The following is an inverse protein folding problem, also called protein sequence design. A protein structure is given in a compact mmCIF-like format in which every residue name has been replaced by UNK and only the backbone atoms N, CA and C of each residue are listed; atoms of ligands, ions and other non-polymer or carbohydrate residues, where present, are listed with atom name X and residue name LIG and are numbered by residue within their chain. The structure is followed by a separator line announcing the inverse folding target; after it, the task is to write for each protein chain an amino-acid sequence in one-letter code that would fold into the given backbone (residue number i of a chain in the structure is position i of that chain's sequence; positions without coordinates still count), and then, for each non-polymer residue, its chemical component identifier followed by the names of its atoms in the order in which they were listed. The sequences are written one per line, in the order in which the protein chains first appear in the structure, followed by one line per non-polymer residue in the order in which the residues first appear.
data_IF_930206309391
#
_entry.id   IF_930206309391
#
_cell.length_a   1.000
_cell.length_b   1.000
_cell.length_c   1.000
_cell.angle_alpha   90.00
_cell.angle_beta   90.00
_cell.angle_gamma   90.00
#
_symmetry.space_group_name_H-M   'P 1'
#
loop_
_entity.id
_entity.type
_entity.pdbx_description
1 polymer ?
#
# COMPACT_ATOMS: atom_id res chain seq x y z
N UNK A 1 7.26 30.92 3.12
CA UNK A 1 7.52 29.68 2.55
C UNK A 1 7.14 29.07 1.42
N UNK A 2 8.62 28.71 0.68
CA UNK A 2 7.88 28.30 -1.03
C UNK A 2 7.23 27.22 -1.45
N UNK A 3 6.26 26.38 -1.67
CA UNK A 3 6.17 25.02 -1.72
C UNK A 3 6.23 25.42 -3.92
N UNK A 4 6.86 24.11 -3.49
CA UNK A 4 7.17 23.99 -4.78
C UNK A 4 5.47 23.07 -5.66
N UNK A 5 5.60 23.67 -7.12
CA UNK A 5 4.40 23.57 -7.88
C UNK A 5 3.70 22.02 -7.63
N UNK A 6 2.89 22.18 -7.67
CA UNK A 6 2.18 20.73 -7.43
C UNK A 6 1.97 19.58 -9.29
N UNK A 7 2.59 18.66 -9.27
CA UNK A 7 2.45 17.99 -10.31
C UNK A 7 1.83 16.30 -9.96
N UNK A 8 1.07 16.05 -10.94
CA UNK A 8 0.53 15.01 -11.01
C UNK A 8 1.84 14.08 -11.08
N UNK A 9 1.63 12.47 -10.53
CA UNK A 9 1.85 11.31 -10.08
C UNK A 9 1.27 10.05 -10.96
N UNK A 10 1.91 9.73 -11.54
CA UNK A 10 1.05 8.51 -12.11
C UNK A 10 1.22 7.27 -11.02
N UNK A 11 -0.05 7.12 -10.48
CA UNK A 11 -0.89 5.48 -10.12
C UNK A 11 -0.63 4.40 -10.96
N UNK A 12 -0.16 3.35 -11.03
CA UNK A 12 -0.19 2.07 -11.46
C UNK A 12 -0.56 1.11 -10.54
N UNK A 13 -1.39 0.52 -10.76
CA UNK A 13 -1.58 -0.94 -10.22
C UNK A 13 -0.96 -2.07 -11.20
N UNK A 14 -0.38 -2.80 -10.64
CA UNK A 14 1.00 -3.56 -10.76
C UNK A 14 0.58 -4.54 -10.68
N UNK A 15 0.20 -5.62 -9.89
CA UNK A 15 -0.52 -6.70 -9.75
C UNK A 15 -1.21 -7.20 -8.31
N UNK A 16 -1.98 -8.52 -8.62
CA UNK A 16 -1.96 -8.98 -7.54
C UNK A 16 -0.81 -9.86 -6.75
N UNK A 17 0.06 -9.84 -5.85
CA UNK A 17 1.09 -10.59 -5.24
C UNK A 17 0.09 -11.69 -3.79
N UNK A 18 0.97 -12.59 -4.36
CA UNK A 18 0.21 -13.77 -3.01
C UNK A 18 1.62 -14.01 -2.41
N UNK A 19 1.69 -13.95 -0.88
CA UNK A 19 2.82 -14.22 -0.31
C UNK A 19 2.34 -15.17 0.71
N UNK A 20 2.73 -16.01 1.89
CA UNK A 20 1.92 -17.00 2.25
C UNK A 20 0.70 -17.00 2.44
N UNK A 21 -0.22 -16.76 3.35
CA UNK A 21 -1.48 -17.14 3.34
C UNK A 21 -2.53 -15.51 2.81
N UNK A 22 -1.52 -14.35 2.42
CA UNK A 22 -2.04 -13.27 2.27
C UNK A 22 -1.97 -12.83 0.45
N UNK A 23 -3.06 -12.27 -0.01
CA UNK A 23 -3.52 -11.05 -1.22
C UNK A 23 -2.72 -10.11 -1.50
N UNK A 24 -1.86 -9.28 -1.94
CA UNK A 24 -1.23 -8.80 -1.42
C UNK A 24 -1.69 -7.01 -3.20
N UNK A 25 -2.56 -6.46 -2.81
CA UNK A 25 -2.94 -5.69 -3.83
C UNK A 25 -1.48 -4.53 -3.71
N UNK A 26 -1.15 -4.64 -5.69
CA UNK A 26 0.73 -3.97 -5.03
C UNK A 26 0.52 -2.32 -6.24
N UNK A 27 0.73 -1.38 -5.82
CA UNK A 27 0.55 0.19 -6.49
C UNK A 27 1.90 0.83 -6.61
N UNK A 28 1.72 1.33 -7.32
CA UNK A 28 3.19 2.30 -8.22
C UNK A 28 3.13 3.88 -8.05
N UNK A 29 3.50 4.73 -7.52
CA UNK A 29 3.16 5.84 -7.48
C UNK A 29 4.95 6.54 -7.81
N UNK A 30 5.16 7.17 -8.86
CA UNK A 30 7.08 7.69 -8.91
C UNK A 30 6.84 9.26 -9.16
N UNK A 31 7.50 9.70 -8.69
CA UNK A 31 7.58 11.50 -9.16
C UNK A 31 8.51 11.43 -10.46
N UNK A 32 9.31 9.90 -11.30
CA UNK A 32 10.40 10.10 -11.64
C UNK A 32 9.94 9.31 -13.62
N UNK A 33 8.72 8.55 -13.15
CA UNK A 33 8.77 7.90 -14.60
C UNK A 33 7.05 7.48 -14.51
N UNK A 34 6.63 6.70 -15.22
CA UNK A 34 5.35 5.95 -14.98
C UNK A 34 5.28 4.87 -14.30
N UNK A 35 6.28 4.22 -13.75
CA UNK A 35 6.25 3.51 -12.81
C UNK A 35 7.53 3.79 -11.84
N UNK A 36 7.05 3.06 -10.35
CA UNK A 36 8.12 3.10 -9.35
C UNK A 36 9.61 2.15 -9.86
N UNK A 37 11.00 2.30 -9.90
CA UNK A 37 11.87 1.31 -10.79
C UNK A 37 12.17 -0.13 -9.99
N UNK A 38 12.04 -0.88 -10.70
CA UNK A 38 11.63 -2.20 -10.51
C UNK A 38 12.14 -3.16 -9.22
N UNK A 39 13.66 -2.78 -8.82
CA UNK A 39 14.29 -3.15 -7.75
C UNK A 39 13.20 -3.04 -6.73
N UNK A 40 12.72 -1.50 -6.25
CA UNK A 40 11.66 -1.37 -5.13
C UNK A 40 11.20 -2.50 -5.69
N UNK A 41 10.54 -2.39 -6.55
CA UNK A 41 9.15 -3.91 -6.10
C UNK A 41 9.80 -4.78 -5.69
N UNK A 42 10.96 -5.26 -6.40
CA UNK A 42 11.66 -6.81 -6.20
C UNK A 42 12.15 -6.68 -4.53
N UNK A 43 12.39 -5.72 -3.99
CA UNK A 43 12.71 -5.90 -2.99
C UNK A 43 11.87 -5.46 -1.83
N UNK A 44 11.08 -5.02 -2.00
CA UNK A 44 9.75 -4.87 -1.51
C UNK A 44 8.94 -6.10 -0.84
N UNK A 45 8.46 -6.77 -2.35
CA UNK A 45 8.39 -8.40 -1.92
C UNK A 45 9.14 -9.29 -1.32
N UNK A 46 10.57 -8.69 -0.93
CA UNK A 46 11.26 -10.05 -0.78
C UNK A 46 10.85 -9.93 1.04
N UNK A 47 10.46 -8.30 1.43
CA UNK A 47 10.23 -8.34 2.58
C UNK A 47 8.70 -8.18 3.57
N UNK A 48 7.75 -8.67 2.31
CA UNK A 48 6.83 -8.20 2.48
C UNK A 48 5.89 -9.67 3.87
N UNK A 49 6.57 -10.80 3.76
CA UNK A 49 6.42 -11.99 4.47
C UNK A 49 6.85 -11.65 6.12
N UNK A 50 8.14 -10.82 6.43
CA UNK A 50 8.50 -10.27 7.47
C UNK A 50 7.55 -9.46 7.71
N UNK A 51 6.91 -8.31 7.16
CA UNK A 51 6.33 -7.17 7.67
C UNK A 51 4.49 -7.40 8.26
N UNK A 52 3.97 -8.18 7.54
CA UNK A 52 2.76 -9.18 7.68
C UNK A 52 3.26 -9.75 8.98
N UNK A 53 4.36 -11.09 9.08
CA UNK A 53 4.24 -11.82 9.99
C UNK A 53 4.62 -10.81 11.90
N UNK A 54 5.54 -10.21 11.48
CA UNK A 54 5.99 -8.83 12.50
C UNK A 54 5.09 -8.11 13.14
N UNK A 55 3.71 -7.80 12.83
CA UNK A 55 2.53 -7.03 13.07
C UNK A 55 1.00 -7.01 12.96
N UNK A 56 1.04 -8.37 13.54
CA UNK A 56 -0.19 -8.17 14.05
C UNK A 56 -0.42 -8.06 15.39
N UNK A 57 -0.61 -6.54 15.62
CA UNK A 57 -0.32 -5.87 16.76
C UNK A 57 -2.10 -6.15 18.01
N UNK A 58 -2.77 -6.85 16.72
CA UNK A 58 -4.50 -6.86 17.97
C UNK A 58 -4.96 -8.40 16.87
N UNK A 59 -3.92 -9.16 17.77
CA UNK A 59 -4.36 -11.07 17.46
C UNK A 59 -5.81 -11.05 17.74
N UNK A 60 -6.51 -10.32 18.65
CA UNK A 60 -7.76 -10.65 18.13
C UNK A 60 -8.98 -9.92 17.50
N UNK A 61 -8.40 -9.06 16.59
CA UNK A 61 -9.14 -8.99 15.59
C UNK A 61 -8.95 -9.62 14.05
N UNK A 62 -10.01 -9.74 13.54
CA UNK A 62 -10.24 -10.82 12.79
C UNK A 62 -9.05 -9.81 11.64
N UNK A 63 -8.52 -10.24 10.90
CA UNK A 63 -7.74 -10.40 9.67
C UNK A 63 -8.14 -10.86 8.22
N UNK A 64 -8.19 -10.61 7.44
CA UNK A 64 -8.87 -11.48 6.11
C UNK A 64 -7.65 -11.77 5.45
N UNK A 65 -6.63 -11.57 5.45
CA UNK A 65 -5.23 -11.09 4.68
C UNK A 65 -5.27 -10.41 3.36
N UNK A 66 -5.97 -9.57 3.04
CA UNK A 66 -5.69 -8.94 2.09
C UNK A 66 -5.18 -8.14 2.66
N UNK A 67 -3.82 -7.36 1.57
CA UNK A 67 -3.21 -6.02 1.80
C UNK A 67 -3.35 -5.65 0.64
N UNK A 68 -2.67 -4.26 0.73
CA UNK A 68 -2.86 -3.35 -0.14
C UNK A 68 -1.01 -2.65 0.28
N UNK A 69 -0.40 -3.01 -1.09
CA UNK A 69 1.21 -2.17 -0.71
C UNK A 69 0.97 -0.79 -1.91
N UNK A 70 1.65 0.17 -1.51
CA UNK A 70 2.09 0.92 -2.46
C UNK A 70 3.40 1.55 -2.35
N UNK A 71 3.91 1.63 -3.08
CA UNK A 71 5.36 2.14 -3.29
C UNK A 71 5.35 3.45 -4.18
N UNK A 72 6.10 3.74 -3.56
CA UNK A 72 6.30 5.75 -3.98
C UNK A 72 7.79 6.00 -3.88
N UNK A 73 8.03 6.16 -5.66
CA UNK A 73 9.32 7.03 -5.73
C UNK A 73 9.71 8.54 -5.32
N UNK A 74 9.79 9.03 -4.24
CA UNK A 74 10.19 10.08 -4.25
C UNK A 74 11.26 10.66 -4.28
N UNK A 75 11.48 11.84 -3.44
CA UNK A 75 13.17 12.42 -3.81
C UNK A 75 14.26 11.92 -2.85
N UNK A 76 13.52 11.04 -1.59
CA UNK A 76 14.56 10.95 -0.50
C UNK A 76 14.80 9.39 -0.89
N UNK A 77 14.32 8.57 -1.79
CA UNK A 77 14.00 7.15 -1.96
C UNK A 77 12.52 6.27 -2.25
N UNK A 78 12.56 5.58 -2.04
CA UNK A 78 11.33 4.78 -2.07
C UNK A 78 10.01 4.33 -0.78
N UNK A 79 9.35 4.69 -0.68
CA UNK A 79 8.11 4.74 0.65
C UNK A 79 7.39 3.19 -0.10
N UNK A 80 7.32 2.43 1.45
CA UNK A 80 6.61 0.98 1.06
C UNK A 80 5.70 1.41 2.07
N UNK A 81 3.69 1.47 1.68
CA UNK A 81 2.88 1.99 2.43
C UNK A 81 2.03 0.76 2.86
N UNK A 82 2.32 -0.11 3.84
CA UNK A 82 1.49 -1.44 3.34
C UNK A 82 0.36 -1.16 4.23
N UNK A 83 -0.40 -2.05 4.04
CA UNK A 83 -1.82 -2.01 4.89
C UNK A 83 -2.94 -2.87 4.98
N UNK A 84 -3.84 -2.76 5.87
CA UNK A 84 -4.57 -4.37 5.63
C UNK A 84 -5.81 -3.76 6.35
N UNK A 85 -7.14 -4.30 6.43
CA UNK A 85 -8.45 -4.25 6.89
C UNK A 85 -8.77 -5.07 8.07
N UNK A 86 -9.11 -4.04 9.12
CA UNK A 86 -8.96 -5.53 10.67
C UNK A 86 -10.50 -5.52 11.16
N UNK A 87 -10.78 -6.04 11.57
CA UNK A 87 -12.42 -6.00 12.00
C UNK A 87 -13.10 -5.46 11.32
N UNK A 88 -13.97 -5.44 10.02
CA UNK A 88 -14.39 -5.43 8.95
C UNK A 88 -13.89 -3.77 8.37
N UNK A 89 -13.86 -2.79 9.18
CA UNK A 89 -13.96 -0.99 9.21
C UNK A 89 -12.28 -0.32 9.65
N UNK A 90 -11.73 -1.19 10.50
CA UNK A 90 -10.58 -0.56 10.71
C UNK A 90 -9.13 -0.88 9.66
N UNK A 91 -8.06 -0.22 9.73
CA UNK A 91 -6.85 0.05 9.25
C UNK A 91 -5.58 -0.03 9.85
N UNK A 92 -4.89 -1.12 10.18
CA UNK A 92 -3.35 -1.71 10.25
C UNK A 92 -2.66 -0.71 8.78
N UNK A 93 -1.70 0.28 9.38
CA UNK A 93 -0.62 0.64 7.96
C UNK A 93 0.59 0.89 8.78
N UNK A 94 1.61 0.75 8.11
CA UNK A 94 2.60 0.19 8.37
C UNK A 94 4.05 1.14 7.03
N UNK A 95 4.52 2.31 7.38
CA UNK A 95 5.38 2.93 6.44
C UNK A 95 7.01 2.37 6.64
N UNK A 96 7.41 2.04 5.82
CA UNK A 96 9.15 2.09 5.51
C UNK A 96 9.24 3.03 4.74
N UNK A 97 11.00 2.64 4.74
CA UNK A 97 11.70 4.03 3.48
C UNK A 97 12.87 3.07 3.63
N UNK A 98 13.02 3.01 2.06
CA UNK A 98 14.70 2.56 1.54
C UNK A 98 15.07 3.42 0.79
N UNK A 99 16.43 4.43 1.21
CA UNK A 99 16.48 5.43 0.87
C UNK A 99 17.54 5.18 -0.76
N UNK A 100 17.87 5.91 -1.73
CA UNK A 100 18.77 5.62 -2.24
C UNK A 100 20.46 5.32 -2.24
N UNK A 101 21.11 5.37 -1.29
CA UNK A 101 22.24 5.42 -1.08
C UNK A 101 22.29 3.72 -0.73
N UNK A 102 21.16 3.27 0.11
CA UNK A 102 20.86 1.80 0.76
C UNK A 102 19.59 0.69 0.31
N UNK A 103 19.43 0.71 -1.26
CA UNK A 103 18.76 0.79 -1.81
C UNK A 103 18.11 -1.01 -1.00
N UNK A 104 16.89 -0.82 -1.15
CA UNK A 104 16.34 -2.42 -0.55
C UNK A 104 16.59 -2.66 0.87
N UNK A 105 17.61 -1.72 1.78
CA UNK A 105 17.25 -1.51 2.84
C UNK A 105 15.73 -0.81 3.72
N UNK A 106 14.66 -1.30 4.32
CA UNK A 106 14.21 -0.98 4.37
C UNK A 106 13.53 -0.74 5.98
N UNK A 107 13.55 1.14 6.06
CA UNK A 107 13.39 1.25 7.37
C UNK A 107 11.86 1.45 8.21
N UNK A 108 11.43 1.42 8.92
CA UNK A 108 10.22 1.43 9.81
C UNK A 108 9.86 3.16 9.87
N UNK A 109 8.88 3.88 9.30
CA UNK A 109 8.93 4.95 9.41
C UNK A 109 7.63 6.15 9.67
N UNK A 110 6.58 5.27 10.42
CA UNK A 110 5.55 5.45 10.76
C UNK A 110 5.18 5.45 12.22
N UNK A 111 6.34 4.77 12.84
CA UNK A 111 6.86 5.16 14.05
C UNK A 111 6.93 6.77 14.80
N UNK A 112 7.23 7.54 13.48
CA UNK A 112 7.26 8.74 13.58
C UNK A 112 6.24 9.91 13.10
N UNK A 113 5.23 8.63 13.15
CA UNK A 113 3.72 9.41 12.93
C UNK A 113 3.86 10.13 11.19
N UNK A 114 4.53 9.98 10.27
CA UNK A 114 4.53 10.01 8.70
C UNK A 114 3.81 8.32 8.34
N UNK A 115 2.56 8.56 7.97
CA UNK A 115 1.68 7.54 6.80
C UNK A 115 1.56 7.77 5.60
N UNK A 116 0.55 8.91 5.08
CA UNK A 116 0.49 8.82 3.33
C UNK A 116 0.31 10.56 3.12
N UNK A 117 1.28 10.67 1.83
CA UNK A 117 1.36 11.87 1.10
C UNK A 117 -0.32 11.92 0.43
N UNK A 118 -0.67 13.35 -0.26
CA UNK A 118 -1.63 13.35 -0.97
C UNK A 118 -1.64 12.32 -2.00
N UNK A 119 -0.52 12.12 -2.87
CA UNK A 119 -1.10 11.43 -3.94
C UNK A 119 -1.00 9.57 -3.62
N UNK A 120 -0.63 9.43 -2.21
CA UNK A 120 -1.36 7.79 -2.22
C UNK A 120 -2.37 7.61 -1.25
N UNK A 121 -2.84 8.81 -1.35
CA UNK A 121 -4.31 9.47 -0.48
C UNK A 121 -5.51 8.66 -1.36
N UNK A 122 -5.20 8.86 -2.38
CA UNK A 122 -5.94 8.36 -3.89
C UNK A 122 -6.11 7.30 -3.79
N UNK A 123 -5.04 6.60 -3.74
CA UNK A 123 -5.07 4.81 -3.53
C UNK A 123 -5.83 4.78 -2.44
N UNK A 124 -5.80 5.24 -1.32
CA UNK A 124 -5.98 4.75 0.07
C UNK A 124 -7.38 5.01 0.01
N UNK A 125 -7.93 5.97 -0.50
CA UNK A 125 -9.36 6.49 -0.63
C UNK A 125 -9.67 5.72 -2.04
N UNK A 126 -9.82 4.66 -2.91
CA UNK A 126 -10.33 4.47 -4.03
C UNK A 126 -10.16 2.69 -2.69
N UNK A 127 -9.19 2.15 -2.27
CA UNK A 127 -9.33 1.27 -1.44
C UNK A 127 -9.98 0.96 -0.36
N UNK A 128 -10.56 1.94 0.26
CA UNK A 128 -11.50 2.15 1.17
C UNK A 128 -13.23 2.17 0.51
N UNK A 129 -13.22 3.13 -0.43
CA UNK A 129 -14.94 2.92 -1.15
C UNK A 129 -14.83 1.39 -1.79
N UNK A 130 -13.95 0.46 -2.24
CA UNK A 130 -13.80 -0.96 -3.43
C UNK A 130 -14.17 -1.58 -1.78
N UNK A 131 -13.47 -2.09 -0.72
CA UNK A 131 -13.91 -2.44 0.59
C UNK A 131 -15.41 -2.28 0.91
N UNK A 132 -15.70 -0.94 1.26
CA UNK A 132 -17.38 -0.61 1.24
C UNK A 132 -17.88 -1.35 0.43
N UNK A 133 -17.69 -1.16 -0.48
CA UNK A 133 -18.73 -1.64 -1.95
C UNK A 133 -19.04 -2.88 -1.98
N UNK A 134 -17.78 -4.04 -2.01
CA UNK A 134 -17.68 -5.16 -2.22
C UNK A 134 -17.52 -6.14 -1.04
N UNK A 135 -17.38 -5.65 0.33
CA UNK A 135 -16.87 -6.35 1.33
C UNK A 135 -18.35 -5.88 2.38
N UNK A 136 -18.40 -4.30 3.09
CA UNK A 136 -18.79 -4.05 4.15
C UNK A 136 -20.34 -3.84 3.70
N UNK A 137 -20.99 -3.70 2.73
CA UNK A 137 -22.24 -3.18 2.21
C UNK A 137 -22.92 -4.78 2.06
N UNK A 138 -21.91 -6.06 1.42
CA UNK A 138 -22.27 -7.21 1.15
C UNK A 138 -22.23 -8.16 2.75
N UNK A 139 -22.01 -7.35 3.66
CA UNK A 139 -22.10 -8.32 4.76
C UNK A 139 -22.58 -10.05 4.86
N UNK A 140 -23.53 -10.01 4.29
CA UNK A 140 -23.85 -11.42 4.50
C UNK A 140 -23.35 -12.36 3.40
N UNK A 141 -22.60 -11.80 2.55
CA UNK A 141 -21.24 -12.28 1.78
C UNK A 141 -20.46 -11.96 1.20
N UNK A 142 -19.65 -11.32 1.79
CA UNK A 142 -18.58 -10.67 1.12
C UNK A 142 -17.98 -10.99 0.09
N UNK A 143 -17.45 -10.01 -1.06
CA UNK A 143 -17.49 -10.54 -2.21
C UNK A 143 -15.57 -10.01 -2.69
N UNK A 144 -14.62 -10.87 -1.92
CA UNK A 144 -13.45 -10.69 -1.47
C UNK A 144 -13.35 -10.40 -3.27
N UNK A 145 -13.43 -11.56 -3.82
CA UNK A 145 -12.51 -11.74 -5.25
C UNK A 145 -13.45 -10.09 -6.58
N UNK A 146 -14.27 -9.69 -6.02
CA UNK A 146 -14.78 -8.59 -6.85
C UNK A 146 -13.64 -7.43 -6.28
N UNK A 147 -13.41 -7.43 -4.62
CA UNK A 147 -13.03 -6.32 -4.07
C UNK A 147 -11.02 -6.31 -4.78
N UNK A 148 -10.26 -7.78 -5.04
CA UNK A 148 -9.31 -7.94 -5.63
C UNK A 148 -9.12 -7.09 -7.25
N UNK A 149 -10.30 -7.23 -7.64
CA UNK A 149 -9.82 -7.19 -9.04
C UNK A 149 -10.54 -5.37 -8.93
N UNK A 150 -10.93 -4.92 -8.18
CA UNK A 150 -11.15 -3.55 -7.90
C UNK A 150 -10.11 -2.57 -8.19
N UNK A 151 -9.37 -2.45 -9.12
CA UNK A 151 -7.98 -1.97 -9.23
C UNK A 151 -7.89 -0.17 -9.68
N UNK A 152 -7.03 0.32 -9.31
CA UNK A 152 -6.74 1.72 -9.58
C UNK A 152 -5.74 2.47 -9.77
N UNK A 153 -6.16 3.03 -11.11
CA UNK A 153 -5.14 3.58 -12.31
C UNK A 153 -5.85 4.95 -12.25
N UNK A 154 -4.33 6.27 -12.52
CA UNK A 154 -5.18 7.28 -12.33
C UNK A 154 -3.49 8.52 -12.80
N UNK A 155 -4.12 9.66 -12.93
CA UNK A 155 -2.69 10.75 -12.86
C UNK A 155 -3.76 11.69 -11.86
N UNK A 156 -2.96 11.45 -10.25
CA UNK A 156 -3.69 12.04 -9.04
C UNK A 156 -2.37 12.88 -8.57
#
# INVERSE_FOLDING_TARGET
MNFSPYNQRPVRFLEIFECDDWKIKIYSVSVKSEWVDTAFVHSAKENISEWLKGKNVYPELETYNIATLILHEGKEGCFAILSWWIDQNMIQLFVYLSDYDNKGKWKLYSDNGIITCVWEMAVLWHERNAWVKHVVKNHLNPDFESYLADQYNDMV
#
